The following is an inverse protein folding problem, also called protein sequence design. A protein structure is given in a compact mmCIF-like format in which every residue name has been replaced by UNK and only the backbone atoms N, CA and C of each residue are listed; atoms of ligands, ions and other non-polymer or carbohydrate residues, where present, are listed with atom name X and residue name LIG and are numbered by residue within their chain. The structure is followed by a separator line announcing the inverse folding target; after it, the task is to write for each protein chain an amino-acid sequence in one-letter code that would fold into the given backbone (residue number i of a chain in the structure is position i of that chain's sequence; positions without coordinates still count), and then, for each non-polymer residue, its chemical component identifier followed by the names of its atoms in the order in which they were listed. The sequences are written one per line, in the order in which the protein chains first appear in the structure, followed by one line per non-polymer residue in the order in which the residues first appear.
data_IF_268437432035
#
_entry.id   IF_268437432035
#
_cell.length_a   1.000
_cell.length_b   1.000
_cell.length_c   1.000
_cell.angle_alpha   90.00
_cell.angle_beta   90.00
_cell.angle_gamma   90.00
#
_symmetry.space_group_name_H-M   'P 1'
#
loop_
_entity.id
_entity.type
_entity.pdbx_description
1 polymer ?
#
# COMPACT_ATOMS: atom_id res chain seq x y z
N UNK A 1 52.27 15.11 -26.73
CA UNK A 1 52.52 13.92 -26.87
C UNK A 1 52.23 13.21 -25.25
N UNK A 2 51.05 13.60 -24.51
CA UNK A 2 50.76 12.88 -23.33
C UNK A 2 49.45 12.08 -23.27
N UNK A 3 49.26 10.68 -23.05
CA UNK A 3 47.96 10.24 -24.19
C UNK A 3 46.97 10.42 -23.47
N UNK A 4 45.49 10.08 -24.51
CA UNK A 4 44.06 10.17 -24.10
C UNK A 4 44.48 8.51 -24.01
N UNK A 5 42.91 8.24 -22.83
CA UNK A 5 42.76 7.12 -22.37
C UNK A 5 40.91 7.10 -21.74
N UNK A 6 40.89 7.13 -22.58
CA UNK A 6 38.95 5.93 -22.17
C UNK A 6 38.00 6.20 -21.71
N UNK A 7 36.82 6.72 -21.87
CA UNK A 7 35.76 6.49 -21.38
C UNK A 7 35.19 5.27 -21.28
N UNK A 8 35.24 4.57 -20.58
CA UNK A 8 34.06 3.51 -20.24
C UNK A 8 32.34 3.47 -20.25
N UNK A 9 31.82 3.61 -21.21
CA UNK A 9 30.30 3.67 -21.38
C UNK A 9 30.45 1.78 -20.68
N UNK A 10 28.97 1.74 -20.10
CA UNK A 10 28.96 0.58 -19.44
C UNK A 10 27.56 1.31 -18.99
N UNK A 11 26.19 0.51 -19.37
CA UNK A 11 24.99 -0.06 -18.28
C UNK A 11 24.21 0.89 -17.53
N UNK A 12 23.03 1.13 -18.00
CA UNK A 12 22.01 1.59 -17.49
C UNK A 12 21.39 0.43 -16.23
N UNK A 13 21.49 0.54 -15.43
CA UNK A 13 20.91 -0.42 -14.37
C UNK A 13 21.50 0.05 -12.45
N UNK A 14 20.22 -0.10 -11.75
CA UNK A 14 20.19 0.18 -10.20
C UNK A 14 19.87 1.85 -10.32
N UNK A 15 18.38 1.49 -10.25
CA UNK A 15 17.56 3.16 -9.33
C UNK A 15 17.66 2.32 -8.20
N UNK A 16 18.51 3.49 -7.36
CA UNK A 16 18.95 2.93 -5.84
C UNK A 16 18.15 3.59 -4.92
N UNK A 17 18.02 2.44 -3.63
CA UNK A 17 17.09 2.59 -2.69
C UNK A 17 17.54 3.38 -1.37
N UNK A 18 17.36 4.77 -0.86
CA UNK A 18 17.63 5.06 0.29
C UNK A 18 16.88 6.55 0.93
N UNK A 19 16.74 6.01 2.39
CA UNK A 19 16.81 7.61 3.14
C UNK A 19 17.16 7.07 4.48
N UNK A 20 17.99 7.35 5.82
CA UNK A 20 17.98 6.97 6.94
C UNK A 20 17.94 8.18 7.64
N UNK A 21 16.63 8.59 8.15
CA UNK A 21 16.47 9.57 9.62
C UNK A 21 17.22 9.17 10.66
N UNK A 22 18.65 9.13 10.92
CA UNK A 22 18.70 9.36 12.63
C UNK A 22 20.02 10.05 12.27
N UNK A 23 21.24 11.00 13.10
CA UNK A 23 22.17 11.36 13.26
C UNK A 23 23.62 11.26 12.40
N UNK A 24 23.80 12.27 11.40
CA UNK A 24 25.13 12.52 10.65
C UNK A 24 25.58 11.77 9.00
N UNK A 25 25.74 12.30 8.53
CA UNK A 25 26.09 12.30 7.24
C UNK A 25 27.47 11.95 7.75
N UNK A 26 28.53 10.45 7.77
CA UNK A 26 29.79 10.01 7.29
C UNK A 26 29.79 10.66 9.26
N UNK A 27 30.10 9.27 9.25
CA UNK A 27 30.75 8.58 11.36
C UNK A 27 29.26 8.46 11.58
N UNK A 28 28.72 7.32 12.03
CA UNK A 28 27.46 7.31 13.21
C UNK A 28 27.78 8.48 14.65
N UNK A 29 27.66 9.26 14.90
CA UNK A 29 28.28 9.56 16.37
C UNK A 29 28.03 9.65 17.34
N UNK A 30 26.44 8.49 17.51
CA UNK A 30 25.95 7.79 18.46
C UNK A 30 26.11 5.92 18.53
N UNK A 31 26.27 5.53 19.30
CA UNK A 31 25.97 4.21 19.15
C UNK A 31 24.41 3.95 18.93
N UNK A 32 23.25 4.64 18.71
CA UNK A 32 22.37 4.19 18.81
C UNK A 32 22.07 4.82 16.96
N UNK A 33 22.49 5.81 16.45
CA UNK A 33 22.32 5.61 14.76
C UNK A 33 23.11 4.78 14.43
N UNK A 34 23.99 4.11 14.89
CA UNK A 34 25.34 3.31 14.30
C UNK A 34 24.39 2.06 14.02
N UNK A 35 23.67 1.70 15.40
CA UNK A 35 23.31 0.58 15.71
C UNK A 35 21.96 0.23 14.88
N UNK A 36 21.10 1.95 14.69
CA UNK A 36 19.56 1.23 13.85
C UNK A 36 20.31 1.03 12.49
N UNK A 37 21.16 1.77 11.99
CA UNK A 37 21.57 1.94 10.53
C UNK A 37 21.98 0.46 10.15
N UNK A 38 23.16 0.14 11.25
CA UNK A 38 23.38 -1.68 10.89
C UNK A 38 22.69 -2.98 10.98
N UNK A 39 21.46 -2.46 11.51
CA UNK A 39 20.01 -3.12 11.44
C UNK A 39 19.06 -3.34 10.25
N UNK A 40 19.19 -2.10 9.47
CA UNK A 40 18.81 -2.23 8.18
C UNK A 40 19.53 -2.35 7.11
N UNK A 41 20.51 -1.74 7.56
CA UNK A 41 21.49 -2.57 6.00
C UNK A 41 22.74 -2.78 6.03
N UNK A 42 23.72 -2.90 7.71
CA UNK A 42 24.67 -3.66 7.47
C UNK A 42 24.96 -4.90 7.09
N UNK A 43 26.26 -5.49 6.87
CA UNK A 43 26.97 -6.72 5.87
C UNK A 43 25.93 -8.27 6.77
N UNK A 44 26.60 -7.73 8.14
CA UNK A 44 26.60 -9.10 8.91
C UNK A 44 25.03 -8.86 9.90
N UNK A 45 24.79 -7.77 9.90
CA UNK A 45 23.58 -7.48 11.09
C UNK A 45 22.55 -6.97 10.47
N UNK A 46 22.29 -6.13 8.96
CA UNK A 46 21.33 -5.87 8.36
C UNK A 46 20.44 -6.93 7.79
N UNK A 47 18.75 -6.08 7.94
CA UNK A 47 18.04 -7.09 6.89
C UNK A 47 18.00 -6.80 5.37
N UNK A 48 18.97 -5.33 5.07
CA UNK A 48 18.45 -5.32 3.77
C UNK A 48 20.02 -4.80 3.31
N UNK A 49 20.92 -5.79 3.48
CA UNK A 49 22.10 -6.01 3.07
C UNK A 49 22.89 -5.19 1.71
N UNK A 50 22.09 -5.14 0.57
CA UNK A 50 22.70 -4.01 -0.50
C UNK A 50 21.74 -2.26 -0.30
N UNK A 51 21.50 -1.88 0.66
CA UNK A 51 20.78 -0.55 0.84
C UNK A 51 21.58 0.27 1.03
N UNK A 52 21.43 1.61 0.70
CA UNK A 52 21.96 2.43 0.91
C UNK A 52 21.91 3.40 1.95
N UNK A 53 22.40 4.10 2.94
CA UNK A 53 22.07 4.49 3.89
C UNK A 53 22.65 5.99 4.08
N UNK A 54 21.71 6.89 4.28
CA UNK A 54 21.65 8.13 3.99
C UNK A 54 21.50 8.78 5.47
N UNK A 55 22.28 9.30 6.19
CA UNK A 55 22.35 9.79 7.54
C UNK A 55 22.18 11.11 8.07
N UNK A 56 20.71 11.89 8.33
CA UNK A 56 19.55 12.43 8.91
C UNK A 56 20.21 13.11 10.39
N UNK A 57 20.90 13.70 10.53
CA UNK A 57 20.82 14.01 12.16
C UNK A 57 20.02 15.10 12.48
N UNK A 58 19.08 14.79 13.74
CA UNK A 58 18.00 15.69 14.25
C UNK A 58 18.28 15.36 15.64
N UNK A 59 18.87 14.60 16.54
CA UNK A 59 19.67 14.42 17.38
C UNK A 59 20.64 15.02 18.12
N UNK A 60 21.33 15.28 19.31
CA UNK A 60 22.38 15.87 20.05
C UNK A 60 23.10 13.90 20.73
N UNK A 61 23.80 14.23 20.91
CA UNK A 61 24.70 13.54 21.70
C UNK A 61 24.17 13.08 23.42
N UNK A 62 23.05 13.66 23.62
CA UNK A 62 22.69 13.22 24.96
C UNK A 62 21.22 12.66 24.19
N UNK A 63 20.91 12.25 22.89
CA UNK A 63 19.75 11.87 22.35
C UNK A 63 18.71 12.52 22.34
N UNK A 64 19.11 13.88 22.50
CA UNK A 64 17.78 15.05 22.54
C UNK A 64 17.86 16.21 21.54
N UNK A 65 17.12 16.65 20.70
CA UNK A 65 16.59 17.62 19.71
C UNK A 65 15.53 18.20 19.86
N UNK A 66 15.58 19.46 18.73
CA UNK A 66 14.43 20.25 18.91
C UNK A 66 13.13 19.88 18.33
N UNK A 67 11.76 20.12 17.92
CA UNK A 67 10.96 19.76 17.25
C UNK A 67 11.01 20.19 16.22
N UNK A 68 11.58 21.59 15.87
CA UNK A 68 12.18 22.40 14.84
C UNK A 68 13.26 21.40 13.86
N UNK A 69 14.62 21.21 14.39
CA UNK A 69 15.68 20.21 13.88
C UNK A 69 14.70 19.29 13.51
N UNK A 70 13.51 18.81 14.31
CA UNK A 70 13.16 17.37 13.82
C UNK A 70 12.93 17.33 12.69
N UNK A 71 11.51 18.49 12.50
CA UNK A 71 11.02 18.79 11.09
C UNK A 71 11.74 18.93 9.48
N UNK A 72 12.92 20.10 10.17
CA UNK A 72 13.64 20.37 9.50
C UNK A 72 14.63 18.87 8.46
N UNK A 73 14.80 18.17 9.32
CA UNK A 73 15.72 17.04 8.78
C UNK A 73 14.50 16.31 7.54
N UNK A 74 13.26 16.19 8.51
CA UNK A 74 12.07 15.91 7.70
C UNK A 74 11.98 16.39 6.31
N UNK A 75 11.94 18.27 6.87
CA UNK A 75 11.80 18.63 5.04
C UNK A 75 13.18 18.33 4.17
N UNK A 76 14.21 18.20 4.84
CA UNK A 76 15.83 17.48 3.89
C UNK A 76 15.28 16.33 3.10
N UNK A 77 14.36 15.53 3.71
CA UNK A 77 14.39 14.11 3.36
C UNK A 77 13.17 14.26 2.43
N UNK A 78 12.34 15.12 2.43
CA UNK A 78 11.22 15.28 1.21
C UNK A 78 11.49 16.01 0.25
N UNK A 79 12.78 16.87 0.20
CA UNK A 79 13.26 17.78 -0.79
C UNK A 79 14.50 16.27 -1.45
N UNK A 80 14.85 15.90 -0.77
CA UNK A 80 16.33 15.19 -1.63
C UNK A 80 15.70 13.66 -1.28
N UNK A 81 15.10 13.09 -1.01
CA UNK A 81 15.08 11.62 -1.22
C UNK A 81 14.83 11.33 -2.63
N UNK A 82 15.63 10.31 -3.60
CA UNK A 82 15.52 10.35 -4.92
C UNK A 82 15.43 8.59 -4.98
N UNK A 83 14.61 8.46 -6.00
CA UNK A 83 14.16 6.99 -6.14
C UNK A 83 13.38 6.55 -4.65
N UNK A 84 13.28 4.80 -4.98
CA UNK A 84 12.34 3.86 -3.90
C UNK A 84 13.00 4.59 -2.37
N UNK A 85 12.45 5.01 -1.54
CA UNK A 85 13.06 5.72 -0.55
C UNK A 85 12.21 5.20 0.96
N UNK A 86 12.66 5.04 2.02
CA UNK A 86 12.50 4.36 3.24
C UNK A 86 12.67 4.97 4.33
N UNK A 87 11.91 5.74 4.97
CA UNK A 87 12.65 6.87 6.38
C UNK A 87 12.62 6.06 7.90
N UNK A 88 13.40 5.78 8.61
CA UNK A 88 13.29 4.94 9.59
C UNK A 88 13.47 6.33 11.04
N UNK A 89 12.04 6.08 11.88
CA UNK A 89 12.18 7.45 13.15
C UNK A 89 12.18 6.55 14.16
N UNK A 90 13.14 5.96 14.48
CA UNK A 90 13.90 5.80 15.83
C UNK A 90 13.35 6.81 17.35
N UNK A 91 12.32 7.55 16.45
CA UNK A 91 12.31 8.73 17.79
C UNK A 91 11.31 9.23 18.25
N UNK A 92 11.21 9.78 18.77
CA UNK A 92 9.76 9.97 19.27
C UNK A 92 9.46 11.22 20.45
N UNK A 93 8.17 11.90 20.94
CA UNK A 93 7.74 12.54 21.96
C UNK A 93 6.38 12.56 22.22
N UNK A 94 5.59 13.35 22.94
CA UNK A 94 4.80 13.73 23.04
C UNK A 94 3.79 14.17 22.03
N UNK A 95 2.66 14.04 21.76
CA UNK A 95 1.87 14.37 20.51
C UNK A 95 2.19 16.36 20.23
N UNK A 96 2.60 15.71 18.51
CA UNK A 96 2.04 17.03 17.76
C UNK A 96 2.05 17.34 16.69
N UNK A 97 1.54 18.53 16.49
CA UNK A 97 0.66 18.36 15.12
C UNK A 97 1.28 18.84 14.01
N UNK A 98 2.52 19.68 14.10
CA UNK A 98 3.49 19.92 13.58
C UNK A 98 4.37 18.93 12.89
N UNK A 99 4.87 18.04 14.00
CA UNK A 99 5.69 17.01 13.58
C UNK A 99 4.77 15.80 12.60
N UNK A 100 3.62 15.91 13.12
CA UNK A 100 2.65 14.97 11.95
C UNK A 100 3.03 15.50 10.82
N UNK A 101 2.29 16.89 11.07
CA UNK A 101 2.30 17.86 9.03
C UNK A 101 3.50 17.34 8.62
N UNK A 102 4.56 17.37 9.06
CA UNK A 102 5.57 17.48 8.45
C UNK A 102 5.73 15.99 7.70
N UNK A 103 5.80 14.85 8.76
CA UNK A 103 6.00 13.25 8.31
C UNK A 103 5.04 12.73 7.01
N UNK A 104 3.66 13.27 7.25
CA UNK A 104 2.37 13.17 6.14
C UNK A 104 2.75 13.88 5.00
N UNK A 105 3.54 15.40 4.77
CA UNK A 105 3.98 15.67 3.74
C UNK A 105 4.71 15.20 3.12
N UNK A 106 5.94 14.48 4.02
CA UNK A 106 7.17 13.47 2.68
C UNK A 106 6.41 12.23 2.70
N UNK A 107 5.19 11.53 3.51
CA UNK A 107 4.87 10.10 2.96
C UNK A 107 3.87 10.56 1.83
N UNK A 108 3.19 11.78 1.46
CA UNK A 108 2.63 11.92 -0.20
C UNK A 108 3.39 12.77 -0.38
N UNK A 109 4.88 12.93 -0.66
CA UNK A 109 5.97 13.11 -1.61
C UNK A 109 6.62 11.60 -2.10
N UNK A 110 5.73 10.33 -1.63
CA UNK A 110 6.31 9.18 -1.87
C UNK A 110 6.86 8.10 -1.08
N UNK A 111 7.65 8.83 0.02
CA UNK A 111 8.65 8.27 1.10
C UNK A 111 7.48 7.36 2.03
N UNK A 112 8.33 6.04 2.35
CA UNK A 112 7.71 5.44 2.82
C UNK A 112 8.21 5.82 4.13
N UNK A 113 7.66 5.91 5.65
CA UNK A 113 7.81 6.16 6.80
C UNK A 113 7.67 4.88 7.82
N UNK A 114 8.65 4.41 8.85
CA UNK A 114 8.84 3.62 9.92
C UNK A 114 8.80 4.31 11.19
N UNK A 115 8.38 4.00 11.87
CA UNK A 115 9.15 4.71 13.08
C UNK A 115 8.50 3.88 14.73
N UNK A 116 9.50 3.96 15.25
CA UNK A 116 9.31 3.43 16.99
C UNK A 116 7.94 3.85 17.44
N UNK A 117 7.55 2.84 18.43
CA UNK A 117 5.88 2.88 19.53
C UNK A 117 6.38 3.78 20.57
N UNK A 118 7.69 3.59 21.00
CA UNK A 118 8.23 4.00 22.16
C UNK A 118 7.98 3.28 23.40
N UNK A 119 9.31 3.56 24.67
CA UNK A 119 9.17 2.56 25.75
C UNK A 119 8.82 2.73 26.99
N UNK A 120 7.60 3.53 27.16
CA UNK A 120 6.99 3.71 28.26
C UNK A 120 6.22 3.52 28.65
N UNK A 121 5.80 1.16 28.40
CA UNK A 121 4.55 0.37 28.50
C UNK A 121 3.35 1.26 28.25
N UNK A 122 3.51 2.39 27.45
CA UNK A 122 1.98 3.23 27.52
C UNK A 122 1.09 2.75 26.12
N UNK A 123 0.12 3.40 25.80
CA UNK A 123 -0.65 3.80 24.89
C UNK A 123 -0.10 4.70 23.24
N UNK A 124 0.47 3.84 22.44
CA UNK A 124 1.37 4.49 21.65
C UNK A 124 0.48 5.67 20.84
N UNK A 125 -0.65 5.71 20.90
CA UNK A 125 -1.07 6.62 20.44
C UNK A 125 -1.19 8.15 20.90
N UNK A 126 -0.71 8.18 22.07
CA UNK A 126 -0.43 9.45 22.93
C UNK A 126 1.03 10.37 22.34
N UNK A 127 1.11 9.41 21.35
CA UNK A 127 3.48 10.02 21.07
C UNK A 127 3.12 10.45 19.33
N UNK A 128 3.83 11.38 19.40
CA UNK A 128 4.36 11.86 17.73
C UNK A 128 5.63 11.48 17.53
N UNK A 129 5.64 10.46 16.13
CA UNK A 129 4.92 10.48 15.38
C UNK A 129 4.29 9.18 15.41
N UNK A 130 4.07 8.47 16.18
CA UNK A 130 3.72 7.08 16.46
C UNK A 130 2.05 6.75 16.30
N UNK A 131 1.47 7.57 16.60
CA UNK A 131 0.01 7.96 16.53
C UNK A 131 -0.74 7.90 15.48
N UNK A 132 0.42 8.33 14.30
CA UNK A 132 -0.10 8.49 12.61
C UNK A 132 -0.62 7.08 12.41
N UNK A 133 -1.60 7.48 11.54
CA UNK A 133 -1.91 6.14 10.31
C UNK A 133 -1.29 6.04 9.49
N UNK A 134 -0.93 6.83 9.13
CA UNK A 134 -0.36 6.66 7.81
C UNK A 134 1.29 6.35 7.64
N UNK A 135 1.73 6.08 9.33
CA UNK A 135 3.16 5.49 9.42
C UNK A 135 3.15 4.44 9.61
N UNK A 136 4.15 3.13 9.36
CA UNK A 136 4.26 2.03 9.53
C UNK A 136 4.93 2.07 11.50
N UNK A 137 4.05 1.80 12.35
CA UNK A 137 4.72 1.88 13.76
C UNK A 137 4.56 0.83 14.32
N UNK A 138 5.85 0.35 15.25
CA UNK A 138 6.39 -0.66 15.12
C UNK A 138 6.70 -0.58 16.65
N UNK A 139 6.31 -1.78 17.48
CA UNK A 139 6.02 -2.97 18.95
C UNK A 139 7.81 -3.39 18.63
N UNK A 140 8.05 -3.73 20.24
CA UNK A 140 9.10 -4.78 20.10
C UNK A 140 8.70 -5.65 20.79
N UNK A 141 9.44 -6.68 20.47
CA UNK A 141 9.42 -8.31 21.06
C UNK A 141 10.74 -8.80 21.65
N UNK A 142 10.64 -9.52 22.76
CA UNK A 142 11.65 -10.51 22.79
C UNK A 142 11.89 -11.75 22.07
N UNK A 143 12.33 -12.26 22.30
CA UNK A 143 13.04 -13.90 21.48
C UNK A 143 12.13 -15.01 21.84
N UNK A 144 11.05 -14.92 22.76
CA UNK A 144 10.39 -15.78 23.14
C UNK A 144 8.84 -15.14 22.62
N UNK A 145 8.94 -14.51 21.67
CA UNK A 145 7.63 -13.68 20.96
C UNK A 145 6.77 -12.88 21.67
N UNK A 146 7.40 -12.61 23.16
CA UNK A 146 6.61 -11.46 24.07
C UNK A 146 6.61 -10.17 23.69
N UNK A 147 5.89 -9.09 23.99
CA UNK A 147 5.69 -8.02 23.86
C UNK A 147 6.44 -7.12 24.65
N UNK A 148 8.39 -7.08 24.29
CA UNK A 148 8.58 -6.19 25.87
C UNK A 148 7.98 -5.38 26.50
N UNK A 149 8.59 -5.88 27.65
CA UNK A 149 8.35 -4.95 29.28
C UNK A 149 7.82 -3.64 28.69
N UNK A 150 9.12 -2.94 28.19
CA UNK A 150 8.86 -1.74 27.52
C UNK A 150 8.14 -1.06 26.34
N UNK A 151 8.05 -2.01 25.89
CA UNK A 151 7.17 -1.67 24.59
C UNK A 151 5.96 -1.07 24.78
N UNK A 152 5.58 0.25 24.16
CA UNK A 152 4.45 0.97 24.03
C UNK A 152 3.54 -0.13 23.31
N UNK A 153 2.09 0.27 23.13
CA UNK A 153 1.38 -1.07 22.95
C UNK A 153 -0.14 0.26 22.41
N UNK A 154 -1.32 -0.90 22.49
CA UNK A 154 -2.44 -0.04 21.93
C UNK A 154 -2.81 -0.03 20.23
N UNK A 155 -3.63 1.20 20.11
CA UNK A 155 -4.41 0.57 18.45
C UNK A 155 -3.27 1.37 17.52
N UNK A 156 -2.65 2.16 17.94
CA UNK A 156 -1.44 2.32 16.76
C UNK A 156 -0.35 1.93 16.76
N UNK A 157 -0.16 0.94 17.24
CA UNK A 157 0.45 -0.29 17.30
C UNK A 157 0.31 -0.97 15.56
N UNK A 158 0.95 -0.93 14.29
CA UNK A 158 0.41 -1.71 13.39
C UNK A 158 1.24 -3.26 13.10
N UNK A 159 2.55 -3.13 13.48
CA UNK A 159 3.13 -4.67 13.86
C UNK A 159 4.51 -4.85 14.82
N UNK A 160 4.47 -5.47 15.10
CA UNK A 160 5.35 -6.22 15.84
C UNK A 160 6.84 -6.58 15.15
N UNK A 161 7.99 -6.38 15.52
CA UNK A 161 9.69 -6.62 14.99
C UNK A 161 11.02 -6.73 16.79
N UNK A 162 11.43 -7.56 16.43
CA UNK A 162 12.55 -7.93 17.55
C UNK A 162 12.96 -6.90 17.93
N UNK A 163 13.02 -6.61 19.50
CA UNK A 163 13.40 -5.30 19.74
C UNK A 163 14.59 -5.42 20.91
N UNK A 164 14.27 -6.66 21.64
CA UNK A 164 14.86 -6.70 22.70
C UNK A 164 16.32 -7.29 22.70
N UNK A 165 17.37 -7.03 22.98
CA UNK A 165 18.78 -7.65 22.75
C UNK A 165 19.38 -7.83 21.36
N UNK A 166 18.84 -7.00 20.55
CA UNK A 166 19.51 -6.45 19.61
C UNK A 166 20.58 -6.39 18.91
N UNK A 167 22.19 -7.20 18.77
CA UNK A 167 23.04 -7.06 18.16
C UNK A 167 23.13 -6.09 17.23
N UNK A 168 23.71 -5.16 16.53
CA UNK A 168 24.31 -3.90 16.06
C UNK A 168 25.37 -3.90 15.84
N UNK A 169 26.01 -2.66 14.76
CA UNK A 169 27.32 -2.24 15.22
C UNK A 169 27.10 -1.04 16.03
N UNK A 170 28.30 -0.39 16.32
CA UNK A 170 28.44 0.52 17.27
C UNK A 170 29.34 1.30 16.89
N UNK A 171 29.10 2.18 17.51
CA UNK A 171 30.05 3.54 17.17
C UNK A 171 31.49 3.99 17.99
N UNK A 172 31.54 3.32 18.64
CA UNK A 172 33.25 3.15 19.46
C UNK A 172 34.14 2.72 18.63
N UNK A 173 33.97 2.25 17.28
CA UNK A 173 35.12 1.28 16.28
C UNK A 173 34.26 0.71 15.52
N UNK A 174 35.38 0.67 14.29
CA UNK A 174 34.36 0.40 12.86
C UNK A 174 34.19 -1.14 12.62
N UNK A 175 34.55 -2.21 13.70
CA UNK A 175 34.13 -3.66 14.37
C UNK A 175 33.62 -3.42 15.17
N UNK A 176 33.05 -2.21 15.83
CA UNK A 176 32.24 -2.74 17.27
C UNK A 176 30.69 -2.79 16.97
N UNK A 177 30.35 -3.83 17.84
CA UNK A 177 29.13 -4.67 18.12
C UNK A 177 28.40 -4.48 19.37
N UNK A 178 27.40 -4.12 19.38
CA UNK A 178 26.57 -4.10 21.06
C UNK A 178 25.27 -4.32 20.95
N UNK A 179 24.69 -4.94 22.15
CA UNK A 179 23.49 -5.27 22.17
C UNK A 179 22.73 -4.00 23.13
N UNK A 180 21.22 -3.98 22.53
CA UNK A 180 20.64 -2.86 22.55
C UNK A 180 19.25 -3.02 22.74
N UNK A 181 18.08 -2.70 23.64
CA UNK A 181 16.86 -2.95 23.49
C UNK A 181 16.12 -1.78 23.78
N UNK A 182 15.08 -1.63 22.51
CA UNK A 182 14.18 -0.53 22.63
C UNK A 182 13.02 -1.10 21.44
N UNK A 183 11.80 0.03 21.43
CA UNK A 183 11.11 0.19 19.68
C UNK A 183 12.05 0.83 18.72
N UNK A 184 13.04 1.18 19.21
CA UNK A 184 14.35 2.13 17.87
C UNK A 184 14.89 1.19 17.93
N UNK A 185 15.05 -0.75 18.40
CA UNK A 185 15.78 -1.52 17.95
C UNK A 185 14.81 -2.07 16.72
N UNK A 186 13.57 -2.06 16.88
CA UNK A 186 12.44 -2.81 16.35
C UNK A 186 12.15 -2.55 14.92
N UNK A 187 11.76 -1.05 14.87
CA UNK A 187 11.71 -0.13 13.83
C UNK A 187 12.98 -0.41 12.52
N UNK A 188 13.83 -0.57 12.77
CA UNK A 188 14.75 -0.61 11.61
C UNK A 188 14.73 -2.54 11.15
N UNK A 189 13.70 -3.12 11.95
CA UNK A 189 14.07 -4.26 10.75
C UNK A 189 12.80 -4.34 9.97
N UNK A 190 11.65 -3.50 10.18
CA UNK A 190 10.71 -3.28 9.36
C UNK A 190 10.73 -2.50 8.23
N UNK A 191 11.78 -1.57 8.50
CA UNK A 191 12.83 -0.55 7.38
C UNK A 191 13.13 -1.05 6.41
N UNK A 192 14.16 -2.54 6.83
CA UNK A 192 14.31 -3.10 6.18
C UNK A 192 14.13 -4.46 5.29
N UNK A 193 12.57 -4.68 5.65
CA UNK A 193 11.75 -5.50 5.00
C UNK A 193 11.14 -4.14 4.06
N UNK A 194 10.52 -3.22 4.43
CA UNK A 194 10.15 -2.11 3.45
C UNK A 194 11.14 -1.58 2.28
N UNK A 195 12.27 -1.81 3.19
CA UNK A 195 13.89 -1.90 1.76
C UNK A 195 13.90 -2.82 0.55
N UNK A 196 13.61 -4.30 1.47
CA UNK A 196 13.34 -5.85 0.63
C UNK A 196 12.48 -5.56 -0.61
N UNK A 197 11.12 -5.11 -0.18
CA UNK A 197 10.06 -5.15 -0.81
C UNK A 197 10.11 -4.22 -2.15
N UNK A 198 10.81 -2.81 -2.08
CA UNK A 198 10.60 -1.63 -2.60
C UNK A 198 12.24 -2.36 -3.86
N UNK A 199 12.92 -3.06 -3.23
CA UNK A 199 13.96 -3.64 -4.38
C UNK A 199 13.45 -4.36 -5.93
N UNK A 200 12.06 -4.79 -5.54
CA UNK A 200 11.79 -5.53 -6.68
C UNK A 200 10.22 -4.82 -7.36
N UNK A 201 10.01 -3.65 -6.56
CA UNK A 201 9.03 -3.14 -6.37
C UNK A 201 9.11 -1.80 -6.13
N UNK A 202 10.15 -1.17 -7.36
CA UNK A 202 10.27 0.41 -7.27
C UNK A 202 9.15 1.49 -7.27
N UNK A 203 8.44 1.63 -7.98
CA UNK A 203 7.13 2.32 -8.09
C UNK A 203 5.86 2.34 -7.27
N UNK A 204 6.53 1.18 -5.85
CA UNK A 204 5.28 1.37 -5.15
C UNK A 204 5.23 2.19 -4.18
N UNK A 205 3.43 2.66 -3.87
CA UNK A 205 3.40 3.85 -2.62
C UNK A 205 3.66 3.31 -1.33
N UNK A 206 3.75 4.23 -0.55
CA UNK A 206 4.03 4.39 1.15
C UNK A 206 3.07 3.25 1.56
N UNK A 207 1.62 3.26 0.84
CA UNK A 207 0.39 2.49 1.45
C UNK A 207 0.67 0.76 1.05
N UNK A 208 1.00 0.95 -0.30
CA UNK A 208 1.32 -0.81 -1.23
C UNK A 208 2.46 -0.95 -0.28
N UNK A 209 3.44 -0.21 0.17
CA UNK A 209 4.66 -0.77 1.32
C UNK A 209 3.97 -1.33 2.38
N UNK A 210 3.00 -0.56 2.91
CA UNK A 210 2.92 -0.88 4.69
C UNK A 210 1.56 -2.27 4.47
N UNK A 211 1.01 -2.31 3.50
CA UNK A 211 -0.26 -3.36 2.68
C UNK A 211 0.92 -4.62 2.88
N UNK A 212 1.96 -4.88 1.66
CA UNK A 212 3.10 -5.98 1.75
C UNK A 212 3.46 -6.30 2.94
N UNK A 213 3.73 -5.59 3.71
CA UNK A 213 4.37 -6.19 4.71
C UNK A 213 3.30 -6.37 6.34
N UNK A 214 1.77 -6.24 6.07
CA UNK A 214 1.45 -6.81 7.14
C UNK A 214 0.20 -7.76 6.18
N UNK A 215 0.06 -8.37 5.00
CA UNK A 215 -0.10 -9.21 4.32
C UNK A 215 0.64 -10.11 4.82
N UNK A 216 2.02 -9.75 4.37
CA UNK A 216 3.06 -10.85 4.67
C UNK A 216 3.27 -11.27 6.22
N UNK A 217 2.67 -10.48 7.27
CA UNK A 217 3.63 -10.99 8.53
C UNK A 217 2.86 -12.39 9.19
N UNK A 218 3.60 -12.36 10.03
CA UNK A 218 3.48 -13.75 11.06
C UNK A 218 1.82 -13.75 11.62
N UNK A 219 0.77 -13.79 11.46
CA UNK A 219 -0.08 -13.63 12.37
C UNK A 219 -0.84 -13.82 13.65
N UNK A 220 -1.06 -13.11 14.70
CA UNK A 220 -1.53 -13.88 16.25
C UNK A 220 -0.27 -14.28 17.26
N UNK A 221 0.63 -14.19 16.94
CA UNK A 221 2.26 -14.91 17.95
C UNK A 221 2.28 -14.12 18.73
N UNK A 222 2.17 -12.62 19.17
CA UNK A 222 2.87 -12.08 20.15
C UNK A 222 2.27 -12.08 21.04
N UNK A 223 3.00 -12.57 22.43
CA UNK A 223 2.46 -13.05 23.54
C UNK A 223 2.17 -11.43 24.04
N UNK A 224 0.97 -11.22 24.63
CA UNK A 224 1.39 -9.89 25.73
C UNK A 224 0.99 -8.77 24.79
N UNK A 225 0.69 -8.98 23.34
CA UNK A 225 0.63 -7.93 22.26
C UNK A 225 0.30 -6.43 23.19
N UNK A 226 -1.21 -6.69 23.94
CA UNK A 226 -1.97 -4.86 24.56
C UNK A 226 -2.18 -4.60 22.96
N UNK A 227 -2.21 -5.18 21.94
CA UNK A 227 -3.08 -4.40 20.82
C UNK A 227 -3.77 -5.07 20.14
N UNK A 228 -4.86 -4.18 19.23
CA UNK A 228 -5.80 -5.31 18.22
C UNK A 228 -4.80 -5.56 16.74
N UNK A 229 -3.39 -5.57 16.88
CA UNK A 229 -2.80 -5.93 15.91
C UNK A 229 -2.04 -6.66 15.92
N UNK A 230 -1.93 -8.16 15.93
CA UNK A 230 -1.19 -9.04 17.11
C UNK A 230 -0.10 -9.79 16.28
N UNK A 231 0.61 -8.98 15.27
CA UNK A 231 0.42 -9.55 13.71
C UNK A 231 2.70 -9.19 13.91
N UNK A 232 3.68 -10.31 13.73
CA UNK A 232 5.15 -10.24 13.95
C UNK A 232 5.36 -10.15 12.47
N UNK A 233 6.52 -9.20 12.17
CA UNK A 233 7.14 -8.75 11.07
C UNK A 233 7.62 -10.37 10.58
N UNK A 234 7.88 -10.43 8.95
CA UNK A 234 8.07 -11.35 8.18
C UNK A 234 8.57 -10.76 7.00
N UNK A 235 10.43 -11.78 6.31
CA UNK A 235 11.07 -10.44 5.79
C UNK A 235 11.22 -11.35 4.43
N UNK A 236 10.49 -12.41 4.30
CA UNK A 236 10.14 -13.51 2.65
C UNK A 236 8.84 -12.82 2.30
N UNK A 237 9.09 -12.07 0.94
CA UNK A 237 7.94 -12.16 0.23
C UNK A 237 8.20 -12.98 -0.27
N UNK A 238 7.05 -14.03 -0.35
CA UNK A 238 7.19 -15.36 -1.90
C UNK A 238 6.78 -14.89 -3.23
N UNK A 239 7.82 -14.67 -3.62
CA UNK A 239 7.98 -14.49 -5.39
C UNK A 239 7.78 -15.60 -6.19
N UNK A 240 6.65 -15.35 -6.83
CA UNK A 240 6.79 -15.97 -8.10
C UNK A 240 7.93 -15.65 -8.67
N UNK A 241 9.09 -17.10 -8.44
CA UNK A 241 10.23 -17.08 -9.13
C UNK A 241 10.05 -17.52 -10.28
N UNK A 242 9.79 -16.55 -11.50
CA UNK A 242 9.94 -17.24 -13.05
C UNK A 242 11.52 -17.80 -12.96
N UNK A 243 11.99 -18.48 -12.56
CA UNK A 243 13.22 -19.18 -13.01
C UNK A 243 13.20 -20.18 -14.11
N UNK A 244 13.21 -19.71 -15.26
CA UNK A 244 13.91 -20.00 -16.84
C UNK A 244 14.51 -21.33 -16.21
N UNK A 245 14.06 -22.39 -16.50
CA UNK A 245 14.43 -23.65 -16.01
C UNK A 245 13.65 -25.19 -16.65
N UNK A 246 14.17 -25.11 -17.82
CA UNK A 246 14.09 -26.21 -18.95
C UNK A 246 14.35 -27.70 -18.42
N UNK A 247 13.09 -28.26 -18.00
CA UNK A 247 13.49 -29.66 -17.64
C UNK A 247 12.15 -30.90 -18.56
N UNK A 248 12.52 -30.95 -19.68
CA UNK A 248 11.90 -32.68 -19.95
C UNK A 248 9.97 -32.99 -20.29
N UNK A 249 10.28 -32.79 -21.61
CA UNK A 249 9.47 -34.29 -22.13
C UNK A 249 9.22 -35.42 -21.65
N UNK A 250 8.02 -35.90 -21.36
CA UNK A 250 7.32 -37.45 -21.80
C UNK A 250 5.57 -37.02 -21.47
N UNK A 251 4.68 -37.32 -22.47
CA UNK A 251 4.67 -38.21 -23.37
C UNK A 251 3.48 -39.44 -23.35
N UNK A 252 2.75 -39.30 -24.41
CA UNK A 252 1.92 -40.36 -24.94
C UNK A 252 0.65 -40.79 -24.25
N UNK A 253 -0.47 -40.30 -24.77
CA UNK A 253 -1.97 -41.04 -25.65
C UNK A 253 -2.73 -41.91 -24.52
N UNK A 254 -4.19 -41.94 -25.15
CA UNK A 254 -4.63 -43.31 -24.75
C UNK A 254 -6.18 -42.57 -24.52
N UNK A 255 -7.04 -42.38 -26.01
CA UNK A 255 -8.08 -43.03 -26.49
C UNK A 255 -9.72 -42.72 -25.87
N UNK A 256 -10.61 -41.83 -26.00
CA UNK A 256 -12.00 -42.07 -26.06
C UNK A 256 -13.00 -43.08 -25.20
N UNK A 257 -13.97 -43.17 -25.04
CA UNK A 257 -15.33 -43.84 -25.49
C UNK A 257 -16.72 -43.05 -24.94
N UNK A 258 -17.75 -42.32 -25.11
CA UNK A 258 -19.29 -42.46 -25.21
C UNK A 258 -19.94 -42.77 -24.12
N UNK A 259 -21.03 -42.38 -23.56
CA UNK A 259 -21.94 -41.67 -24.04
C UNK A 259 -22.94 -41.16 -23.09
N UNK A 260 -23.48 -40.19 -23.04
CA UNK A 260 -24.58 -39.33 -22.46
C UNK A 260 -25.07 -39.25 -20.89
N UNK A 261 -24.82 -38.05 -20.33
CA UNK A 261 -25.71 -37.56 -19.68
C UNK A 261 -24.71 -36.02 -19.38
N UNK A 262 -26.34 -35.15 -19.88
CA UNK A 262 -25.52 -33.54 -19.28
C UNK A 262 -25.07 -32.99 -17.98
N UNK A 263 -24.04 -32.33 -18.69
CA UNK A 263 -23.66 -31.78 -17.94
C UNK A 263 -22.92 -30.52 -19.17
N UNK A 264 -23.97 -29.32 -18.59
CA UNK A 264 -23.02 -28.29 -19.16
C UNK A 264 -21.64 -27.56 -18.67
N UNK A 265 -20.85 -27.20 -18.98
CA UNK A 265 -19.57 -26.88 -19.07
C UNK A 265 -19.55 -26.16 -17.49
N UNK A 266 -19.17 -27.34 -16.40
CA UNK A 266 -18.69 -26.96 -14.90
C UNK A 266 -17.92 -25.49 -15.17
N UNK A 267 -18.59 -24.64 -14.42
CA UNK A 267 -17.92 -23.56 -14.56
C UNK A 267 -16.49 -24.00 -13.55
N UNK A 268 -15.41 -23.56 -13.43
CA UNK A 268 -14.06 -23.81 -12.92
C UNK A 268 -14.00 -22.88 -12.09
N UNK A 269 -15.50 -21.72 -11.97
CA UNK A 269 -14.83 -20.30 -11.31
C UNK A 269 -15.70 -20.58 -10.18
N UNK A 270 -14.79 -19.79 -8.92
CA UNK A 270 -14.39 -20.11 -7.56
C UNK A 270 -15.99 -19.60 -7.10
N UNK A 271 -16.98 -20.04 -6.57
CA UNK A 271 -18.04 -18.86 -5.95
C UNK A 271 -18.03 -18.81 -4.32
N UNK A 272 -18.61 -17.84 -4.04
CA UNK A 272 -18.77 -17.28 -2.83
C UNK A 272 -20.26 -17.70 -2.31
N UNK A 273 -20.33 -19.25 -1.58
CA UNK A 273 -21.10 -19.47 -1.26
C UNK A 273 -22.20 -19.20 0.04
N UNK A 274 -21.94 -18.09 0.76
CA UNK A 274 -22.12 -16.94 1.81
C UNK A 274 -21.40 -16.37 2.19
N UNK A 275 -22.13 -15.23 2.57
CA UNK A 275 -21.03 -13.93 3.26
C UNK A 275 -22.14 -13.48 4.54
N UNK A 276 -21.79 -13.40 5.45
CA UNK A 276 -22.89 -12.97 6.94
C UNK A 276 -21.82 -12.37 7.66
N UNK A 277 -22.17 -11.06 8.60
CA UNK A 277 -21.58 -10.08 9.26
C UNK A 277 -22.28 -9.85 10.69
N UNK A 278 -21.10 -9.59 11.42
CA UNK A 278 -21.63 -9.05 12.53
C UNK A 278 -21.18 -7.97 12.90
N UNK A 279 -21.78 -7.12 13.05
CA UNK A 279 -20.97 -5.62 13.45
C UNK A 279 -21.17 -5.50 14.78
N UNK A 280 -20.42 -5.11 15.33
CA UNK A 280 -19.78 -4.85 17.07
C UNK A 280 -19.05 -3.53 17.47
N UNK A 281 -20.54 -2.39 18.09
CA UNK A 281 -19.42 -1.39 18.46
C UNK A 281 -18.67 -1.58 19.66
N UNK A 282 -17.61 -1.45 19.46
CA UNK A 282 -16.28 -1.19 20.86
C UNK A 282 -15.78 -0.09 20.86
N UNK A 283 -15.95 0.82 21.08
CA UNK A 283 -15.73 2.32 21.92
C UNK A 283 -15.28 2.95 20.14
N UNK A 284 -14.65 3.55 20.10
CA UNK A 284 -14.60 4.52 18.37
C UNK A 284 -14.39 4.16 17.51
N UNK A 285 -14.31 2.63 17.60
CA UNK A 285 -14.49 1.77 16.51
C UNK A 285 -15.64 0.93 15.87
N UNK A 286 -16.31 0.92 14.84
CA UNK A 286 -17.46 0.23 14.00
C UNK A 286 -16.16 -1.42 13.90
N UNK A 287 -16.45 -2.31 14.68
CA UNK A 287 -16.19 -3.75 13.95
C UNK A 287 -16.98 -4.71 13.40
N UNK A 288 -16.56 -5.07 12.08
CA UNK A 288 -17.22 -5.71 11.32
C UNK A 288 -16.64 -7.52 11.09
N UNK A 289 -17.29 -8.41 11.76
CA UNK A 289 -16.55 -9.82 11.85
C UNK A 289 -17.17 -9.86 10.31
N UNK A 290 -16.58 -10.29 9.12
CA UNK A 290 -16.93 -11.14 7.98
C UNK A 290 -17.15 -12.65 7.59
N UNK A 291 -18.10 -13.64 8.40
CA UNK A 291 -17.86 -15.29 8.14
C UNK A 291 -17.98 -14.82 6.48
N UNK A 292 -17.45 -15.80 5.50
CA UNK A 292 -17.57 -16.23 4.21
C UNK A 292 -17.02 -17.75 4.59
N UNK A 293 -17.86 -18.13 3.56
CA UNK A 293 -17.74 -19.34 2.78
C UNK A 293 -17.73 -19.38 0.86
N UNK A 294 -16.76 -20.26 0.66
CA UNK A 294 -16.28 -20.11 -1.14
C UNK A 294 -16.21 -21.55 -1.23
N UNK A 295 -16.30 -21.90 -2.38
CA UNK A 295 -16.19 -23.40 -2.94
C UNK A 295 -15.55 -23.31 -4.31
N UNK A 296 -14.89 -24.09 -4.83
CA UNK A 296 -14.16 -24.41 -6.16
C UNK A 296 -14.63 -26.23 -6.99
N UNK A 297 -15.12 -25.83 -8.02
CA UNK A 297 -15.71 -26.95 -8.44
C UNK A 297 -14.03 -28.07 -8.76
N UNK A 298 -13.03 -27.61 -9.30
CA UNK A 298 -12.19 -28.30 -9.66
C UNK A 298 -10.96 -28.33 -8.94
N UNK A 299 -10.79 -27.39 -7.07
CA UNK A 299 -10.16 -27.67 -6.41
C UNK A 299 -9.31 -27.11 -6.14
N UNK A 300 -9.43 -25.88 -6.95
CA UNK A 300 -7.78 -25.42 -6.78
C UNK A 300 -7.96 -23.37 -6.44
N UNK A 301 -8.89 -23.46 -5.35
CA UNK A 301 -8.85 -22.11 -4.15
C UNK A 301 -7.13 -21.30 -4.06
N UNK A 302 -7.61 -19.58 -4.23
CA UNK A 302 -6.22 -19.45 -4.22
C UNK A 302 -6.15 -18.32 -2.67
N UNK A 303 -7.08 -17.65 -3.15
CA UNK A 303 -7.14 -16.15 -2.12
C UNK A 303 -8.77 -15.79 -1.61
N UNK A 304 -8.85 -15.57 -0.75
CA UNK A 304 -10.38 -14.87 -0.58
C UNK A 304 -10.16 -13.57 -0.12
N UNK A 305 -10.22 -12.39 -0.46
CA UNK A 305 -10.10 -10.97 -0.11
C UNK A 305 -11.50 -10.78 0.59
N UNK A 306 -11.68 -9.50 1.23
CA UNK A 306 -13.03 -9.10 2.05
C UNK A 306 -12.45 -7.42 2.06
N UNK A 307 -13.30 -6.99 1.67
CA UNK A 307 -13.15 -5.29 1.64
C UNK A 307 -14.72 -4.66 2.55
N UNK A 308 -14.56 -3.88 3.42
CA UNK A 308 -15.76 -2.89 3.91
C UNK A 308 -15.72 -1.99 3.37
N UNK A 309 -17.05 -1.44 2.76
CA UNK A 309 -17.50 -0.62 1.81
C UNK A 309 -18.14 0.66 2.52
N UNK A 310 -17.53 2.14 1.83
CA UNK A 310 -18.74 3.08 1.96
C UNK A 310 -19.00 3.43 0.68
N UNK A 311 -20.00 3.26 0.06
CA UNK A 311 -20.49 3.22 -1.11
C UNK A 311 -19.88 3.03 -2.58
N UNK A 312 -18.53 3.60 -2.41
CA UNK A 312 -17.84 3.54 -3.55
C UNK A 312 -16.04 3.21 -3.19
N UNK A 313 -15.67 3.67 -1.87
CA UNK A 313 -14.22 3.28 -1.44
C UNK A 313 -14.03 2.30 -0.23
N UNK A 314 -12.75 1.53 -0.36
CA UNK A 314 -12.69 0.52 0.32
C UNK A 314 -12.04 1.07 1.44
N UNK A 315 -13.33 0.80 3.12
CA UNK A 315 -12.41 1.64 3.92
C UNK A 315 -11.63 0.73 4.65
N UNK A 316 -11.60 -0.86 4.88
CA UNK A 316 -10.53 -1.64 4.91
C UNK A 316 -10.62 -3.02 4.60
N UNK A 317 -9.50 -3.73 4.40
CA UNK A 317 -10.04 -4.86 3.72
C UNK A 317 -8.53 -6.20 4.06
N UNK A 318 -9.03 -7.14 4.48
CA UNK A 318 -8.48 -8.57 4.58
C UNK A 318 -8.92 -9.87 4.13
N UNK A 319 -7.08 -10.14 3.53
CA UNK A 319 -7.11 -11.80 2.71
C UNK A 319 -6.77 -12.34 3.13
N UNK A 320 -7.05 -13.71 3.05
CA UNK A 320 -7.09 -15.06 3.53
C UNK A 320 -6.55 -15.82 2.53
N UNK A 321 -5.24 -16.26 2.08
CA UNK A 321 -4.88 -18.06 1.71
C UNK A 321 -5.80 -18.68 1.67
N UNK A 322 -6.00 -19.64 1.24
CA UNK A 322 -7.16 -20.57 0.66
C UNK A 322 -6.70 -21.54 -0.23
N UNK A 323 -6.60 -22.77 0.20
CA UNK A 323 -6.58 -24.00 -0.65
C UNK A 323 -7.58 -25.28 -1.38
N UNK A 324 -7.98 -25.99 -1.81
CA UNK A 324 -8.65 -27.17 -1.91
C UNK A 324 -9.93 -26.51 -2.56
N UNK A 325 -10.91 -27.72 -2.55
CA UNK A 325 -12.10 -27.47 -2.99
C UNK A 325 -13.52 -26.52 -2.36
N UNK A 326 -13.24 -26.11 -0.92
CA UNK A 326 -13.60 -25.67 -0.53
C UNK A 326 -12.75 -24.77 1.02
N UNK A 327 -13.26 -23.63 1.21
CA UNK A 327 -12.92 -22.92 2.56
C UNK A 327 -13.43 -21.66 3.15
N UNK A 328 -13.97 -21.72 4.57
CA UNK A 328 -14.55 -20.95 4.97
C UNK A 328 -13.77 -20.45 6.19
N UNK A 329 -13.45 -19.07 6.36
CA UNK A 329 -12.95 -18.16 7.64
C UNK A 329 -14.36 -16.91 7.90
N UNK A 330 -13.30 -16.23 9.03
CA UNK A 330 -13.65 -15.12 9.39
C UNK A 330 -12.55 -13.99 9.19
N UNK A 331 -12.91 -12.86 8.66
CA UNK A 331 -12.40 -11.91 8.38
C UNK A 331 -12.96 -10.61 8.94
N UNK A 332 -11.84 -10.14 10.10
CA UNK A 332 -12.36 -9.17 10.98
C UNK A 332 -11.96 -7.48 10.76
N UNK A 333 -13.07 -6.69 9.93
CA UNK A 333 -12.93 -5.35 9.80
C UNK A 333 -13.28 -4.21 10.88
N UNK A 334 -12.41 -3.03 10.87
CA UNK A 334 -12.98 -1.86 11.40
C UNK A 334 -12.50 -0.91 10.53
N UNK A 335 -13.91 0.28 11.00
CA UNK A 335 -13.64 1.64 10.63
C UNK A 335 -14.02 2.81 11.63
N UNK A 336 -14.06 3.92 11.69
CA UNK A 336 -14.65 4.64 12.59
C UNK A 336 -15.31 5.97 11.18
N UNK A 337 -15.92 5.48 9.85
CA UNK A 337 -16.42 5.54 9.43
C UNK A 337 -17.47 4.99 9.23
N UNK A 338 -18.66 5.71 8.46
CA UNK A 338 -20.03 4.69 8.24
C UNK A 338 -19.55 3.58 7.45
N UNK A 339 -19.17 2.46 7.96
CA UNK A 339 -19.60 1.51 6.44
C UNK A 339 -20.93 1.44 5.76
N UNK A 340 -20.88 0.61 4.28
CA UNK A 340 -22.48 0.24 4.00
C UNK A 340 -22.46 -0.74 3.31
N UNK A 341 -21.45 -1.64 3.45
CA UNK A 341 -21.32 -3.04 2.77
C UNK A 341 -20.23 -3.28 3.01
N UNK A 342 -20.23 -5.22 2.81
CA UNK A 342 -18.72 -5.91 2.63
C UNK A 342 -18.72 -6.36 1.25
N UNK A 343 -17.13 -6.42 0.75
CA UNK A 343 -17.60 -6.92 -0.61
C UNK A 343 -16.56 -8.02 -0.19
N UNK A 344 -16.78 -9.33 -0.62
CA UNK A 344 -16.15 -10.72 -0.63
C UNK A 344 -15.32 -11.04 -2.07
N UNK A 345 -14.44 -10.80 -2.45
CA UNK A 345 -13.91 -11.93 -3.83
C UNK A 345 -12.68 -12.95 -3.32
N UNK A 346 -13.47 -14.23 -4.53
CA UNK A 346 -12.29 -15.48 -4.12
C UNK A 346 -11.97 -15.29 -5.68
N UNK A 347 -10.53 -15.96 -5.76
CA UNK A 347 -9.39 -16.09 -6.50
C UNK A 347 -9.07 -17.57 -6.12
N UNK A 348 -9.39 -18.31 -7.57
CA UNK A 348 -8.61 -19.39 -8.04
C UNK A 348 -7.04 -19.33 -8.58
N UNK A 349 -6.42 -20.36 -8.28
CA UNK A 349 -4.72 -20.63 -8.72
C UNK A 349 -4.52 -20.11 -10.58
N UNK A 350 -5.87 -20.44 -10.84
CA UNK A 350 -5.94 -19.79 -12.59
C UNK A 350 -6.33 -18.55 -12.59
N UNK A 351 -6.54 -17.79 -12.11
CA UNK A 351 -7.18 -16.00 -12.17
C UNK A 351 -8.63 -16.10 -11.95
N UNK A 352 -9.45 -16.78 -12.26
CA UNK A 352 -10.71 -17.01 -12.21
C UNK A 352 -11.28 -16.27 -10.76
N UNK A 353 -11.83 -15.51 -10.84
CA UNK A 353 -12.37 -14.85 -9.59
C UNK A 353 -14.12 -14.90 -9.09
N UNK A 354 -14.96 -14.66 -8.47
CA UNK A 354 -16.33 -14.16 -8.35
C UNK A 354 -16.24 -13.26 -7.03
N UNK A 355 -17.12 -12.33 -7.15
CA UNK A 355 -17.11 -11.43 -6.21
C UNK A 355 -18.68 -11.26 -5.57
N UNK A 356 -18.58 -11.21 -4.22
CA UNK A 356 -20.04 -10.86 -3.57
C UNK A 356 -19.87 -9.84 -2.83
N UNK A 357 -21.06 -9.27 -2.97
CA UNK A 357 -21.17 -7.67 -2.62
C UNK A 357 -22.49 -7.57 -1.14
N UNK A 358 -22.10 -7.74 -0.21
CA UNK A 358 -23.85 -7.47 0.81
C UNK A 358 -23.74 -6.17 1.55
N UNK A 359 -24.53 -5.15 0.91
CA UNK A 359 -24.84 -4.28 1.30
C UNK A 359 -25.82 -4.38 2.86
N UNK A 360 -25.81 -3.26 4.19
CA UNK A 360 -25.95 -3.47 5.57
C UNK A 360 -27.52 -3.30 5.35
N UNK A 361 -27.87 -2.73 4.03
CA UNK A 361 -29.42 -2.43 4.19
C UNK A 361 -30.38 -3.92 4.07
N UNK A 362 -29.41 -4.84 3.18
CA UNK A 362 -29.76 -6.11 3.31
C UNK A 362 -29.97 -6.64 1.25
N UNK A 363 -29.73 -5.15 0.71
CA UNK A 363 -29.21 -5.62 -0.36
C UNK A 363 -28.39 -6.14 -0.79
N UNK A 364 -27.92 -7.21 -2.07
CA UNK A 364 -26.33 -8.16 -2.36
C UNK A 364 -26.32 -7.98 -3.75
N UNK A 365 -25.60 -8.10 -4.46
CA UNK A 365 -25.27 -8.14 -5.78
C UNK A 365 -24.01 -8.82 -6.03
N UNK A 366 -24.36 -9.98 -6.68
CA UNK A 366 -23.01 -11.06 -7.13
C UNK A 366 -22.76 -10.70 -8.62
N UNK A 367 -21.67 -10.83 -8.76
CA UNK A 367 -21.04 -10.42 -10.38
C UNK A 367 -19.84 -11.84 -10.18
N UNK A 368 -20.23 -12.64 -11.26
CA UNK A 368 -19.13 -13.78 -11.68
C UNK A 368 -18.14 -13.37 -12.94
N UNK A 369 -16.82 -13.13 -12.81
CA UNK A 369 -16.13 -13.01 -13.89
C UNK A 369 -15.35 -14.36 -14.16
N UNK A 370 -15.73 -15.26 -15.04
CA UNK A 370 -15.48 -16.22 -15.98
C UNK A 370 -14.46 -15.86 -16.89
N UNK A 371 -13.02 -16.26 -16.90
CA UNK A 371 -12.46 -16.33 -18.09
C UNK A 371 -12.75 -17.31 -18.70
N UNK A 372 -13.42 -17.06 -19.96
CA UNK A 372 -13.48 -18.05 -20.97
C UNK A 372 -12.52 -17.06 -22.48
N UNK A 373 -11.04 -17.70 -21.78
CA UNK A 373 -10.02 -17.45 -22.81
C UNK A 373 -10.54 -18.60 -24.14
N UNK A 374 -10.73 -18.05 -24.83
CA UNK A 374 -10.74 -18.40 -26.54
C UNK A 374 -11.33 -17.25 -26.66
N UNK A 375 -9.91 -17.16 -27.95
CA UNK A 375 -9.50 -15.62 -29.23
C UNK A 375 -8.46 -15.21 -28.93
N UNK A 376 -7.43 -16.38 -29.40
CA UNK A 376 -6.31 -16.01 -29.62
C UNK A 376 -6.15 -14.53 -29.37
N UNK A 377 -5.58 -13.99 -28.10
CA UNK A 377 -5.29 -12.00 -27.64
C UNK A 377 -6.24 -11.22 -28.34
N UNK A 378 -6.75 -10.29 -27.46
CA UNK A 378 -7.69 -9.28 -27.03
C UNK A 378 -8.06 -8.90 -25.41
N UNK A 379 -7.68 -8.68 -24.38
CA UNK A 379 -7.10 -7.17 -24.71
C UNK A 379 -7.77 -6.52 -23.75
N UNK A 380 -8.64 -6.37 -22.25
CA UNK A 380 -9.73 -5.60 -21.98
C UNK A 380 -8.65 -4.38 -21.73
N UNK A 381 -8.91 -3.07 -22.27
CA UNK A 381 -8.13 -2.05 -22.54
C UNK A 381 -8.93 -0.85 -21.90
N UNK A 382 -7.81 -0.33 -20.49
CA UNK A 382 -8.53 0.99 -20.23
C UNK A 382 -9.20 2.00 -21.30
N UNK A 383 -10.31 3.11 -20.84
CA UNK A 383 -10.55 3.84 -21.54
C UNK A 383 -9.81 5.08 -21.92
N UNK A 384 -9.34 5.62 -23.03
CA UNK A 384 -8.15 6.47 -23.27
C UNK A 384 -8.88 8.03 -23.52
N UNK A 385 -8.37 8.70 -22.69
CA UNK A 385 -8.43 10.58 -23.10
C UNK A 385 -8.02 10.86 -24.22
N UNK A 386 -8.51 10.99 -25.74
CA UNK A 386 -7.80 11.05 -27.00
C UNK A 386 -7.58 13.12 -26.78
N UNK A 387 -8.37 12.95 -26.16
CA UNK A 387 -8.90 14.93 -26.13
C UNK A 387 -8.84 15.76 -25.03
N UNK A 388 -8.07 16.86 -24.45
CA UNK A 388 -8.50 16.96 -23.45
C UNK A 388 -8.54 18.76 -23.11
N UNK A 389 -9.29 19.74 -23.90
CA UNK A 389 -9.03 20.95 -24.18
C UNK A 389 -9.97 21.95 -23.49
N UNK A 390 -9.46 22.56 -23.24
CA UNK A 390 -9.96 23.89 -22.15
C UNK A 390 -9.84 25.57 -22.96
N UNK A 391 -10.96 25.89 -22.40
CA UNK A 391 -10.83 27.48 -23.36
C UNK A 391 -11.86 28.36 -22.01
N UNK A 392 -11.03 29.62 -22.07
CA UNK A 392 -11.50 30.71 -21.10
C UNK A 392 -12.39 31.57 -21.87
N UNK A 393 -13.16 32.25 -21.71
CA UNK A 393 -14.39 33.21 -22.55
C UNK A 393 -14.77 34.36 -21.22
N UNK A 394 -14.29 35.66 -21.19
CA UNK A 394 -14.84 36.75 -20.19
C UNK A 394 -16.46 37.09 -21.28
N UNK A 395 -17.23 37.05 -21.00
CA UNK A 395 -18.39 37.95 -20.93
C UNK A 395 -19.46 38.36 -20.08
N UNK A 396 -18.50 39.95 -19.86
CA UNK A 396 -19.53 40.85 -18.30
C UNK A 396 -18.41 40.35 -17.18
N UNK A 397 -19.56 40.07 -16.30
CA UNK A 397 -18.92 39.65 -15.01
C UNK A 397 -18.76 38.31 -14.62
N UNK A 398 -19.00 37.43 -16.07
CA UNK A 398 -18.95 36.03 -15.80
C UNK A 398 -17.85 36.04 -16.64
N UNK A 399 -16.86 34.89 -15.79
CA UNK A 399 -15.99 34.42 -16.61
C UNK A 399 -16.46 32.48 -16.92
N UNK A 400 -16.36 32.04 -17.97
CA UNK A 400 -17.08 30.61 -18.74
C UNK A 400 -15.61 30.16 -18.76
N UNK A 401 -15.53 28.88 -18.68
CA UNK A 401 -14.90 27.62 -18.88
C UNK A 401 -15.55 26.26 -19.22
N UNK A 402 -15.15 26.62 -20.60
CA UNK A 402 -15.54 25.54 -21.86
C UNK A 402 -14.26 24.47 -21.60
N UNK A 403 -14.89 22.98 -20.84
CA UNK A 403 -14.33 21.84 -21.44
C UNK A 403 -14.30 21.09 -22.38
N UNK A 404 -13.60 20.66 -23.18
CA UNK A 404 -14.35 19.45 -24.51
C UNK A 404 -12.92 18.08 -24.64
N UNK A 405 -13.68 17.57 -24.62
CA UNK A 405 -12.87 16.30 -24.39
C UNK A 405 -13.14 15.12 -25.46
N UNK A 406 -13.07 14.42 -25.88
CA UNK A 406 -13.06 13.08 -26.33
C UNK A 406 -11.78 11.97 -25.65
N UNK A 407 -13.40 10.85 -26.25
CA UNK A 407 -12.57 9.75 -25.38
C UNK A 407 -12.55 8.52 -26.08
N UNK A 408 -12.00 7.33 -26.18
CA UNK A 408 -12.13 6.48 -26.82
C UNK A 408 -12.07 5.05 -25.71
N UNK A 409 -12.32 3.73 -26.16
CA UNK A 409 -12.59 2.42 -25.59
C UNK A 409 -12.07 1.30 -27.12
N UNK A 410 -11.22 0.74 -26.54
CA UNK A 410 -10.83 -0.44 -28.03
C UNK A 410 -11.80 -1.48 -27.69
N UNK A 411 -12.48 -2.14 -26.37
CA UNK A 411 -13.13 -3.19 -26.16
C UNK A 411 -14.68 -2.49 -26.44
N UNK A 412 -15.21 -1.06 -26.77
CA UNK A 412 -16.49 -0.25 -26.56
C UNK A 412 -17.35 -0.06 -25.11
N UNK A 413 -16.93 -0.05 -24.55
CA UNK A 413 -17.68 -0.25 -23.28
C UNK A 413 -17.80 0.91 -22.27
N UNK A 414 -17.38 2.16 -22.89
CA UNK A 414 -17.66 3.25 -22.51
C UNK A 414 -18.63 3.47 -21.56
N UNK A 415 -18.47 4.47 -20.36
CA UNK A 415 -19.91 4.04 -19.67
C UNK A 415 -20.34 5.95 -19.09
N UNK A 416 -19.11 6.20 -18.28
CA UNK A 416 -19.37 8.05 -18.16
C UNK A 416 -18.35 8.73 -18.03
N UNK A 417 -18.63 9.82 -17.84
CA UNK A 417 -17.33 11.09 -18.14
C UNK A 417 -17.87 11.93 -17.21
N UNK A 418 -17.13 12.07 -15.95
CA UNK A 418 -16.85 13.06 -14.98
C UNK A 418 -15.95 14.17 -15.33
N UNK A 419 -16.80 15.39 -15.38
CA UNK A 419 -16.12 16.60 -15.77
C UNK A 419 -16.29 17.57 -14.76
N UNK A 420 -15.31 18.37 -13.93
CA UNK A 420 -14.82 18.96 -13.01
C UNK A 420 -13.78 20.19 -13.64
N UNK A 421 -15.13 21.15 -12.67
CA UNK A 421 -14.06 22.64 -13.30
C UNK A 421 -13.69 23.06 -11.51
N UNK A 422 -12.46 23.49 -11.38
CA UNK A 422 -11.95 23.66 -10.13
C UNK A 422 -11.82 25.47 -9.97
N UNK A 423 -11.73 25.85 -8.45
CA UNK A 423 -11.41 27.11 -8.46
C UNK A 423 -11.05 26.88 -6.88
N UNK A 424 -10.02 27.10 -6.28
CA UNK A 424 -9.36 26.84 -5.04
C UNK A 424 -9.70 25.75 -4.66
N UNK A 425 -10.08 25.43 -3.81
CA UNK A 425 -11.26 24.40 -2.58
C UNK A 425 -12.73 24.08 -3.12
N UNK A 426 -13.30 24.76 -4.42
CA UNK A 426 -14.45 24.45 -4.33
C UNK A 426 -14.55 23.92 -5.51
N UNK A 427 -15.04 23.33 -6.31
CA UNK A 427 -15.21 21.81 -7.20
C UNK A 427 -16.67 21.90 -7.86
N UNK A 428 -17.18 22.61 -9.11
CA UNK A 428 -18.18 22.37 -9.77
C UNK A 428 -18.01 20.89 -10.50
N UNK A 429 -19.13 20.16 -10.93
CA UNK A 429 -19.01 19.09 -11.37
C UNK A 429 -19.70 18.59 -11.88
N UNK A 430 -20.12 17.79 -13.47
CA UNK A 430 -21.20 17.45 -14.35
C UNK A 430 -20.84 15.88 -14.67
N UNK A 431 -21.52 15.01 -14.81
CA UNK A 431 -21.56 13.53 -15.15
C UNK A 431 -22.18 13.23 -15.87
N UNK A 432 -21.72 12.84 -17.48
CA UNK A 432 -22.28 12.26 -18.53
C UNK A 432 -22.56 11.13 -18.58
N UNK A 433 -23.38 10.08 -19.08
CA UNK A 433 -23.60 8.92 -19.53
C UNK A 433 -23.27 8.88 -21.26
N UNK A 434 -22.28 8.16 -21.59
CA UNK A 434 -21.13 7.95 -22.20
C UNK A 434 -21.79 6.52 -23.00
N UNK A 435 -21.19 6.14 -23.90
CA UNK A 435 -21.97 4.68 -24.73
C UNK A 435 -20.67 4.95 -25.95
N UNK A 436 -20.34 3.06 -26.37
CA UNK A 436 -19.74 2.84 -27.37
C UNK A 436 -18.04 2.55 -27.49
N UNK A 437 -17.65 2.87 -28.59
CA UNK A 437 -16.37 2.96 -28.36
C UNK A 437 -15.38 4.07 -28.82
N UNK A 438 -16.37 5.49 -28.78
CA UNK A 438 -15.56 6.46 -28.58
C UNK A 438 -16.79 7.82 -28.61
N UNK A 439 -16.45 8.42 -27.66
CA UNK A 439 -17.21 9.68 -27.15
C UNK A 439 -17.06 10.95 -27.29
N UNK A 440 -17.25 11.98 -27.32
CA UNK A 440 -16.82 13.18 -27.61
C UNK A 440 -18.04 14.27 -26.92
N UNK A 441 -17.35 15.20 -26.53
CA UNK A 441 -18.36 16.61 -25.63
C UNK A 441 -17.63 17.49 -25.55
N UNK A 442 -18.64 18.30 -24.83
CA UNK A 442 -17.88 19.89 -24.47
C UNK A 442 -19.03 20.24 -23.03
N UNK A 443 -18.32 20.82 -22.01
CA UNK A 443 -19.01 21.16 -21.10
C UNK A 443 -18.88 22.81 -20.43
N UNK A 444 -19.72 23.60 -20.40
CA UNK A 444 -19.53 25.08 -19.97
C UNK A 444 -19.75 25.17 -18.28
N UNK A 445 -19.02 25.60 -17.80
CA UNK A 445 -19.35 25.87 -16.43
C UNK A 445 -19.17 27.76 -16.19
N UNK A 446 -19.77 28.53 -15.59
CA UNK A 446 -19.95 29.61 -15.48
C UNK A 446 -19.58 30.25 -13.88
N UNK A 447 -18.54 31.36 -13.64
CA UNK A 447 -18.48 31.66 -12.06
C UNK A 447 -18.19 32.88 -12.24
N UNK A 448 -18.99 33.68 -10.61
CA UNK A 448 -19.60 35.01 -10.70
C UNK A 448 -17.90 35.82 -10.14
N UNK A 449 -17.36 36.44 -10.86
CA UNK A 449 -16.09 36.98 -9.92
C UNK A 449 -14.73 36.17 -9.62
N UNK A 450 -14.84 34.96 -9.32
CA UNK A 450 -13.37 33.91 -9.07
C UNK A 450 -13.19 33.03 -10.44
N UNK A 451 -12.19 33.07 -10.43
CA UNK A 451 -11.85 32.62 -12.28
C UNK A 451 -11.74 31.11 -11.78
N UNK A 452 -11.29 29.99 -12.87
CA UNK A 452 -11.08 28.41 -12.54
C UNK A 452 -9.35 28.61 -12.21
N UNK A 453 -9.34 27.86 -11.71
CA UNK A 453 -7.53 27.43 -11.54
C UNK A 453 -7.53 25.90 -11.49
N UNK A 454 -8.28 25.44 -12.35
CA UNK A 454 -7.89 23.97 -13.03
C UNK A 454 -9.16 23.19 -13.35
N UNK A 455 -9.14 22.31 -14.34
CA UNK A 455 -10.37 21.33 -14.68
C UNK A 455 -9.75 19.98 -14.45
N UNK A 456 -10.89 18.77 -14.48
CA UNK A 456 -10.45 17.52 -15.23
C UNK A 456 -11.68 16.67 -14.93
N UNK A 457 -11.25 15.41 -16.06
CA UNK A 457 -12.18 14.70 -16.35
C UNK A 457 -11.78 13.35 -15.79
N UNK A 458 -12.46 12.92 -15.92
CA UNK A 458 -12.71 11.48 -15.22
C UNK A 458 -13.33 10.52 -15.95
N UNK A 459 -12.82 9.52 -17.18
CA UNK A 459 -13.77 8.55 -17.61
C UNK A 459 -13.89 7.30 -17.26
N UNK A 460 -14.79 6.25 -17.02
CA UNK A 460 -15.35 5.27 -16.49
C UNK A 460 -16.06 4.49 -17.53
N UNK A 461 -14.96 2.90 -17.76
CA UNK A 461 -16.28 1.87 -19.22
C UNK A 461 -17.20 1.17 -17.58
N UNK A 462 -17.44 0.14 -18.28
CA UNK A 462 -18.64 -0.80 -17.50
C UNK A 462 -17.81 -1.48 -16.95
N UNK A 463 -16.90 -1.78 -16.90
CA UNK A 463 -16.20 -2.90 -16.39
C UNK A 463 -15.37 -1.94 -14.95
N UNK A 464 -15.75 -0.24 -14.97
CA UNK A 464 -15.27 0.52 -13.71
C UNK A 464 -13.53 0.53 -13.97
N UNK A 465 -13.58 0.28 -15.18
CA UNK A 465 -11.76 0.68 -15.17
C UNK A 465 -11.84 2.91 -15.33
N UNK A 466 -10.95 3.58 -14.88
CA UNK A 466 -11.10 4.75 -14.62
C UNK A 466 -10.13 5.33 -14.75
N UNK A 467 -9.92 6.25 -16.35
CA UNK A 467 -8.34 7.25 -16.30
C UNK A 467 -9.18 8.53 -16.24
N UNK A 468 -8.17 8.91 -15.47
CA UNK A 468 -8.67 10.26 -14.85
C UNK A 468 -7.41 11.54 -15.26
N UNK A 469 -7.76 12.64 -16.18
CA UNK A 469 -6.53 13.57 -16.48
C UNK A 469 -6.95 15.42 -15.54
N UNK A 470 -5.77 16.33 -15.05
CA UNK A 470 -5.96 17.21 -14.26
C UNK A 470 -5.45 18.70 -15.44
N UNK A 471 -5.85 19.36 -15.73
CA UNK A 471 -5.17 20.64 -16.08
C UNK A 471 -5.45 21.91 -15.31
N UNK A 472 -4.34 22.57 -15.13
CA UNK A 472 -4.00 24.29 -14.42
C UNK A 472 -4.37 24.95 -15.15
N UNK A 473 -5.41 25.77 -14.60
CA UNK A 473 -5.64 27.39 -15.94
C UNK A 473 -4.79 28.12 -15.52
#
# INVERSE_FOLDING_TARGET
MIPEFATPTKSLAEEHLSVLMHGEQMAATSTGTAHVAGTIGGTTYGVAKGVNLVSIRVLNESNSGTLSGIVAGIDWVTANANGPSVANMSLGGGGSNALDTAVRNSINAGITYVTSAGNANADACNYSPARMQEIITVGATTSNDSRASYSNYGNCIDIFAPGSSVRSASFGSNTGTTLMSGTSMAAPHVAGVAALFLQHNSSATPVDVAQAIYSNATMGVVNNANSANNNMLYSLFTGNNNDDGDSGDSGDDGDNGDDGNQCDPVSNDPVVNNVTFNNTRTGPWNRTAVDWSVSDADGNLSSVKVDLMNNTSVLDSGTSNVSGSSASGTTDLRTRNTATGVRVTVTDSNGNSAVRTVNFDGSSSDSDSSSSDDGSSAGNNDPIIDTFNTSTSNQGPNRRLTISWAVSDTDGDLYTIKVDAINGNTVQSETINIGGSNASGSTEFSNRQDGFSGARITVIDQNGNAVSQLKRL
#
